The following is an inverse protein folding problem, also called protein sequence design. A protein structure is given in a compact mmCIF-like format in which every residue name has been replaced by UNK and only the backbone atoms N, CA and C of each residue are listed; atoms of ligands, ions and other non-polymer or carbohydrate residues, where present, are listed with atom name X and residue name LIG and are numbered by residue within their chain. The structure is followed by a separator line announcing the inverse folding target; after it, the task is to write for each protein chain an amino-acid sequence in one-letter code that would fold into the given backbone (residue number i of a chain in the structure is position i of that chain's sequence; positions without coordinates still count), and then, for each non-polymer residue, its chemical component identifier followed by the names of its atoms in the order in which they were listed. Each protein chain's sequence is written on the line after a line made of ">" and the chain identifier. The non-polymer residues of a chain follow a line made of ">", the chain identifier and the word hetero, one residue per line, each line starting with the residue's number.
data_IF_849458987488
#
_entry.id   IF_849458987488
#
_cell.length_a   1.000
_cell.length_b   1.000
_cell.length_c   1.000
_cell.angle_alpha   90.00
_cell.angle_beta   90.00
_cell.angle_gamma   90.00
#
_symmetry.space_group_name_H-M   'P 1'
#
loop_
_entity.id
_entity.type
_entity.pdbx_description
1 polymer ?
#
# COMPACT_ATOMS: atom_id res chain seq x y z
N UNK A 1 -10.40 -18.18 12.69
CA UNK A 1 -9.34 -17.25 13.42
C UNK A 1 -8.87 -18.27 14.24
N UNK A 2 -7.67 -18.98 14.33
CA UNK A 2 -7.02 -19.74 15.07
C UNK A 2 -6.35 -19.06 16.28
N UNK A 3 -5.85 -19.82 17.57
CA UNK A 3 -5.59 -19.35 18.73
C UNK A 3 -4.13 -18.65 18.70
N UNK A 4 -3.54 -18.05 17.68
CA UNK A 4 -2.05 -17.63 17.30
C UNK A 4 -2.04 -16.09 16.55
N UNK A 5 -3.47 -15.38 16.53
CA UNK A 5 -3.16 -14.53 15.43
C UNK A 5 -3.27 -13.38 16.65
N UNK A 6 -2.96 -13.17 17.27
CA UNK A 6 -2.95 -11.41 18.42
C UNK A 6 -1.68 -11.95 19.19
N UNK A 7 -0.75 -12.61 19.16
CA UNK A 7 0.46 -12.72 20.52
C UNK A 7 1.34 -11.69 19.23
N UNK A 8 1.92 -11.01 18.68
CA UNK A 8 2.29 -10.43 18.36
C UNK A 8 2.48 -9.23 18.39
N UNK A 9 1.28 -8.77 17.98
CA UNK A 9 0.38 -7.37 18.76
C UNK A 9 0.35 -6.96 20.36
N UNK A 10 0.42 -8.21 21.38
CA UNK A 10 0.80 -8.59 22.58
C UNK A 10 2.08 -7.96 23.01
N UNK A 11 2.98 -8.45 22.18
CA UNK A 11 4.63 -8.64 22.58
C UNK A 11 4.59 -7.21 22.03
N UNK A 12 4.08 -6.49 20.89
CA UNK A 12 4.61 -4.88 20.42
C UNK A 12 4.03 -3.80 21.48
N UNK A 13 3.21 -4.24 22.05
CA UNK A 13 2.24 -3.30 22.99
C UNK A 13 3.09 -3.36 24.22
N UNK A 14 3.31 -4.55 24.77
CA UNK A 14 3.73 -5.07 26.17
C UNK A 14 5.47 -4.20 26.05
N UNK A 15 6.09 -4.78 25.12
CA UNK A 15 7.45 -4.72 24.96
C UNK A 15 8.33 -5.71 25.70
N UNK A 16 7.34 -6.58 26.45
CA UNK A 16 8.01 -8.11 26.76
C UNK A 16 9.15 -8.42 26.00
N UNK A 17 10.08 -8.95 26.40
CA UNK A 17 11.19 -9.52 25.70
C UNK A 17 11.99 -8.39 24.71
N UNK A 18 11.82 -7.62 24.38
CA UNK A 18 11.80 -6.68 23.37
C UNK A 18 13.79 -6.66 23.49
N UNK A 19 14.04 -6.41 22.17
CA UNK A 19 15.64 -7.58 22.03
C UNK A 19 16.39 -5.66 21.09
N UNK A 20 15.74 -4.85 20.56
CA UNK A 20 16.18 -3.50 20.26
C UNK A 20 14.82 -2.88 20.05
N UNK A 21 15.25 -1.44 19.27
CA UNK A 21 14.53 0.17 19.13
C UNK A 21 15.11 0.20 17.94
N UNK A 22 13.23 1.05 17.81
CA UNK A 22 13.23 1.92 16.57
C UNK A 22 12.60 3.07 16.68
N UNK A 23 13.41 4.20 16.23
CA UNK A 23 12.65 5.52 16.38
C UNK A 23 12.54 6.09 15.00
N UNK A 24 11.43 6.97 15.37
CA UNK A 24 11.07 8.17 14.43
C UNK A 24 10.56 8.94 14.89
N UNK A 25 10.47 10.06 14.36
CA UNK A 25 10.32 11.56 15.14
C UNK A 25 10.13 11.70 16.65
N UNK A 26 10.95 11.08 17.59
CA UNK A 26 10.94 11.07 18.64
C UNK A 26 9.96 9.98 19.23
N UNK A 27 9.13 9.49 18.27
CA UNK A 27 8.72 8.01 18.52
C UNK A 27 9.33 6.95 18.59
N UNK A 28 9.55 5.91 19.94
CA UNK A 28 10.37 5.02 19.77
C UNK A 28 9.47 3.30 19.93
N UNK A 29 9.72 2.80 19.25
CA UNK A 29 8.72 1.04 19.24
C UNK A 29 10.15 0.26 19.35
N UNK A 30 9.56 -0.51 20.62
CA UNK A 30 10.57 -1.48 21.44
C UNK A 30 10.04 -2.64 20.71
N UNK A 31 10.71 -3.22 19.92
CA UNK A 31 11.09 -4.81 18.94
C UNK A 31 11.57 -6.04 18.77
N UNK A 32 11.37 -7.25 18.59
CA UNK A 32 11.79 -8.30 18.59
C UNK A 32 12.56 -8.84 17.25
N UNK A 33 14.16 -8.57 17.52
CA UNK A 33 14.80 -9.46 16.60
C UNK A 33 14.18 -10.38 15.64
N UNK A 34 13.66 -11.72 16.48
CA UNK A 34 13.47 -12.34 15.63
C UNK A 34 11.98 -12.43 15.19
N UNK A 35 10.86 -11.39 15.36
CA UNK A 35 10.01 -11.32 14.88
C UNK A 35 10.30 -10.40 13.41
N UNK A 36 11.11 -9.40 13.64
CA UNK A 36 10.97 -7.92 12.64
C UNK A 36 12.55 -8.69 11.49
N UNK A 37 12.87 -8.96 11.68
CA UNK A 37 14.18 -10.23 11.46
C UNK A 37 13.72 -11.07 10.06
N UNK A 38 12.55 -12.01 10.55
CA UNK A 38 11.94 -12.53 10.25
C UNK A 38 11.26 -12.04 8.68
N UNK A 39 10.95 -11.31 8.99
CA UNK A 39 9.71 -10.70 8.25
C UNK A 39 10.39 -9.57 7.00
N UNK A 40 11.71 -8.82 7.50
CA UNK A 40 12.27 -7.82 6.63
C UNK A 40 13.34 -8.10 6.77
N UNK A 41 13.77 -8.27 4.97
CA UNK A 41 15.03 -7.98 4.83
C UNK A 41 15.56 -7.00 5.04
N UNK A 42 15.23 -5.99 5.07
CA UNK A 42 15.96 -4.33 5.68
C UNK A 42 16.16 -4.93 6.93
N UNK A 43 15.35 -4.79 7.77
CA UNK A 43 15.48 -5.09 9.09
C UNK A 43 16.78 -6.13 9.55
N UNK A 44 16.83 -7.63 8.41
CA UNK A 44 17.42 -8.62 8.78
C UNK A 44 19.15 -8.16 8.72
N UNK A 45 19.30 -7.15 7.12
CA UNK A 45 20.20 -6.28 7.14
C UNK A 45 20.83 -5.77 7.92
N UNK A 46 20.20 -4.77 8.72
CA UNK A 46 20.09 -3.84 9.57
C UNK A 46 20.69 -4.23 11.06
N UNK A 47 19.87 -4.53 11.73
CA UNK A 47 20.01 -5.55 12.98
C UNK A 47 21.08 -6.83 13.16
N UNK A 48 21.17 -7.73 12.26
CA UNK A 48 21.51 -8.88 12.23
C UNK A 48 23.30 -8.70 11.30
N UNK A 49 23.74 -7.50 10.56
CA UNK A 49 25.03 -7.32 9.77
C UNK A 49 26.11 -6.54 10.39
N UNK A 50 26.92 -6.68 10.81
CA UNK A 50 27.94 -5.55 10.96
C UNK A 50 27.99 -4.12 11.09
N UNK A 51 26.51 -3.46 11.14
CA UNK A 51 26.57 -2.34 10.86
C UNK A 51 26.51 -1.70 12.38
N UNK A 52 26.24 -0.18 12.53
CA UNK A 52 26.60 0.34 14.12
C UNK A 52 25.05 -0.19 14.51
N UNK A 53 23.97 0.03 13.87
CA UNK A 53 22.71 -0.18 14.56
C UNK A 53 22.65 -1.89 15.09
N UNK A 54 23.32 -2.57 14.54
CA UNK A 54 23.45 -3.78 14.54
C UNK A 54 24.13 -4.43 16.23
N UNK A 55 24.84 -3.14 16.83
CA UNK A 55 25.66 -3.09 17.81
C UNK A 55 24.82 -2.86 19.22
N UNK A 56 24.16 -1.74 18.22
CA UNK A 56 23.64 -0.88 19.48
C UNK A 56 21.86 -1.22 19.75
N UNK A 57 21.51 -2.17 19.01
CA UNK A 57 20.44 -2.79 18.78
C UNK A 57 19.27 -1.47 18.57
N UNK A 58 19.81 -0.66 18.01
CA UNK A 58 18.91 0.47 17.63
C UNK A 58 19.31 0.99 16.25
N UNK A 59 17.52 1.72 15.58
CA UNK A 59 17.82 2.07 14.54
C UNK A 59 16.81 3.32 14.23
N UNK A 60 17.54 4.36 13.79
CA UNK A 60 16.65 5.36 12.90
C UNK A 60 16.08 4.92 11.92
N UNK A 61 14.89 5.80 11.58
CA UNK A 61 14.29 5.96 10.39
C UNK A 61 13.91 7.46 10.27
N UNK A 62 14.43 8.34 9.11
CA UNK A 62 13.93 9.08 9.08
C UNK A 62 13.40 9.64 7.42
N UNK A 63 13.42 8.26 6.52
CA UNK A 63 12.69 9.34 5.59
C UNK A 63 10.74 8.85 5.43
N UNK A 64 10.76 8.34 6.78
CA UNK A 64 9.43 8.53 6.99
C UNK A 64 8.66 9.59 7.99
N UNK A 65 7.53 9.66 8.33
CA UNK A 65 6.95 10.01 9.17
C UNK A 65 6.59 9.10 10.47
N UNK A 66 6.54 9.45 11.60
CA UNK A 66 6.25 8.42 12.76
C UNK A 66 4.39 7.76 12.30
N UNK A 67 3.67 8.30 11.56
CA UNK A 67 2.02 8.03 11.47
C UNK A 67 2.22 7.27 9.95
N UNK A 68 2.79 7.45 9.37
CA UNK A 68 3.53 6.61 7.95
C UNK A 68 3.75 5.30 8.60
N UNK A 69 4.54 4.58 9.53
CA UNK A 69 5.28 3.70 10.16
C UNK A 69 4.26 3.34 10.91
N UNK A 70 3.59 3.77 11.81
CA UNK A 70 2.60 3.14 12.46
C UNK A 70 0.99 2.76 11.67
N UNK A 71 1.12 2.95 10.59
CA UNK A 71 -0.27 2.86 9.47
C UNK A 71 -0.59 1.23 9.70
N UNK A 72 -1.89 1.01 10.25
CA UNK A 72 -2.28 -0.33 10.26
C UNK A 72 -3.09 -0.64 8.88
N UNK A 73 -3.08 -2.14 8.75
CA UNK A 73 -3.57 -2.54 8.02
C UNK A 73 -4.70 -3.13 8.35
N UNK A 74 -5.46 -2.13 9.48
CA UNK A 74 -7.33 -2.20 9.45
C UNK A 74 -7.54 -0.93 8.47
N UNK A 75 -7.59 -0.48 7.38
CA UNK A 75 -8.17 0.38 6.66
C UNK A 75 -9.27 0.42 6.41
N UNK A 76 -10.03 -0.66 7.38
CA UNK A 76 -11.02 -0.65 7.49
C UNK A 76 -12.42 0.05 8.28
N UNK A 77 -11.81 0.71 8.89
CA UNK A 77 -11.97 1.48 10.15
C UNK A 77 -12.85 3.21 9.20
N UNK A 78 -11.70 3.30 8.59
CA UNK A 78 -11.77 4.81 8.22
C UNK A 78 -12.17 4.65 6.69
N UNK A 79 -13.79 4.81 6.51
CA UNK A 79 -14.45 5.29 5.22
C UNK A 79 -13.65 6.42 4.47
N UNK A 80 -13.18 6.26 3.12
CA UNK A 80 -12.53 6.94 2.40
C UNK A 80 -10.98 7.15 1.93
N UNK A 81 -10.66 6.77 2.61
CA UNK A 81 -8.78 6.44 2.40
C UNK A 81 -8.22 5.19 1.95
N UNK A 82 -9.12 4.23 1.87
CA UNK A 82 -8.74 2.73 1.84
C UNK A 82 -7.58 2.98 1.04
N UNK A 83 -7.67 2.96 -0.60
CA UNK A 83 -6.87 2.99 -1.24
C UNK A 83 -5.87 3.80 -0.97
N UNK A 84 -5.59 4.70 -0.55
CA UNK A 84 -4.77 5.52 -0.68
C UNK A 84 -3.36 5.08 1.07
N UNK A 85 -3.99 4.03 1.78
CA UNK A 85 -3.78 3.61 2.69
C UNK A 85 -2.92 2.37 1.77
N UNK A 86 -3.74 1.53 1.14
CA UNK A 86 -2.89 0.52 0.84
C UNK A 86 -2.07 1.22 -0.17
N UNK A 87 -1.57 2.08 -0.82
CA UNK A 87 -0.35 2.73 -1.61
C UNK A 87 0.57 3.09 -0.38
N UNK A 88 0.29 3.30 0.81
CA UNK A 88 1.23 3.58 1.62
C UNK A 88 1.72 2.33 2.34
N UNK A 89 0.87 1.54 2.55
CA UNK A 89 1.69 0.04 3.27
C UNK A 89 2.22 -0.65 2.13
N UNK A 90 1.77 -0.78 0.52
CA UNK A 90 2.83 -0.99 -0.09
C UNK A 90 4.19 -0.04 -0.55
N UNK A 91 4.19 0.93 -0.39
CA UNK A 91 5.64 2.09 -0.32
C UNK A 91 6.34 1.48 0.83
N UNK A 92 5.70 1.06 2.29
CA UNK A 92 6.22 0.40 3.06
C UNK A 92 6.73 -0.73 3.40
N UNK A 93 5.98 -1.88 2.50
CA UNK A 93 6.22 -2.87 2.18
C UNK A 93 7.36 -3.09 1.33
N UNK A 94 7.52 -2.48 0.35
CA UNK A 94 8.39 -2.50 -0.68
C UNK A 94 9.69 -1.46 -0.22
N UNK A 95 9.86 -0.86 0.44
CA UNK A 95 11.34 -0.04 0.94
C UNK A 95 11.66 -0.87 2.21
N UNK A 96 10.66 -1.56 3.14
CA UNK A 96 11.20 -2.38 4.26
C UNK A 96 11.05 -3.89 3.55
N UNK A 97 11.41 -4.39 2.31
CA UNK A 97 11.43 -5.74 1.92
C UNK A 97 10.64 -6.64 2.08
N UNK A 98 9.17 -6.17 2.81
CA UNK A 98 8.29 -7.16 3.75
C UNK A 98 7.49 -7.56 2.17
N UNK A 99 7.89 -8.60 1.45
CA UNK A 99 7.19 -9.15 0.57
C UNK A 99 5.70 -9.15 0.84
N UNK A 100 5.57 -10.02 1.78
CA UNK A 100 4.31 -10.44 2.51
C UNK A 100 3.00 -9.39 2.40
N UNK A 101 3.39 -8.45 3.07
CA UNK A 101 2.78 -7.01 3.09
C UNK A 101 2.18 -6.47 1.81
N UNK A 102 3.06 -6.53 0.80
CA UNK A 102 2.67 -6.07 -0.46
C UNK A 102 1.33 -6.96 -1.42
N UNK A 103 1.55 -8.28 -1.01
CA UNK A 103 0.76 -9.27 -1.10
C UNK A 103 -0.24 -9.34 -1.02
N UNK A 104 -0.64 -9.18 0.82
CA UNK A 104 -1.73 -8.93 1.14
C UNK A 104 -2.36 -7.34 0.75
N UNK A 105 -1.53 -6.56 0.25
CA UNK A 105 -2.57 -5.27 -0.05
C UNK A 105 -3.01 -5.68 -1.87
N UNK A 106 -2.32 -6.23 -2.34
CA UNK A 106 -2.83 -6.63 -3.08
C UNK A 106 -3.60 -7.44 -3.78
N UNK A 107 -3.93 -8.34 -2.52
CA UNK A 107 -5.23 -9.44 -2.48
C UNK A 107 -6.22 -8.59 -2.20
N UNK A 108 -6.24 -7.74 -1.23
CA UNK A 108 -6.73 -6.69 -0.45
C UNK A 108 -7.68 -5.84 -1.81
N UNK A 109 -7.02 -5.57 -2.43
CA UNK A 109 -7.28 -4.18 -3.84
C UNK A 109 -8.60 -5.44 -4.66
N UNK A 110 -8.04 -6.61 -4.78
CA UNK A 110 -8.68 -7.18 -5.86
C UNK A 110 -9.74 -8.27 -5.52
N UNK A 111 -9.68 -8.23 -3.67
CA UNK A 111 -10.93 -9.12 -3.60
C UNK A 111 -11.82 -8.12 -2.36
N UNK A 112 -11.66 -7.31 -2.31
CA UNK A 112 -12.29 -6.28 -1.21
C UNK A 112 -12.44 -4.70 -1.58
N UNK A 113 -11.88 -3.74 -2.35
CA UNK A 113 -12.13 -2.96 -2.87
C UNK A 113 -12.73 -2.69 -3.81
N UNK A 114 -12.90 -3.12 -4.97
CA UNK A 114 -13.27 -3.48 -6.63
C UNK A 114 -14.11 -4.83 -6.24
N UNK A 115 -15.58 -4.74 -6.16
CA UNK A 115 -16.72 -5.97 -6.62
C UNK A 115 -15.77 -6.84 -7.65
N UNK A 116 -16.01 -8.19 -7.45
CA UNK A 116 -15.60 -9.08 -8.53
C UNK A 116 -16.64 -8.91 -9.90
N UNK A 117 -17.89 -8.67 -10.05
CA UNK A 117 -18.78 -8.46 -11.01
C UNK A 117 -19.88 -7.13 -11.27
N UNK A 118 -19.84 -6.86 -12.58
CA UNK A 118 -20.76 -5.72 -13.03
C UNK A 118 -22.47 -5.98 -12.33
N UNK A 119 -22.79 -7.32 -12.17
CA UNK A 119 -24.10 -7.37 -11.47
C UNK A 119 -24.09 -7.47 -9.73
N UNK A 120 -22.88 -7.66 -9.12
CA UNK A 120 -21.97 -7.64 -7.71
C UNK A 120 -22.47 -5.84 -7.62
N UNK A 121 -21.37 -5.28 -8.55
CA UNK A 121 -21.36 -3.84 -7.70
C UNK A 121 -22.67 -2.82 -7.82
N UNK A 122 -23.48 -3.33 -8.92
CA UNK A 122 -25.18 -2.81 -9.01
C UNK A 122 -25.75 -2.75 -7.67
N UNK A 123 -25.70 -4.29 -7.40
CA UNK A 123 -26.31 -4.83 -6.26
C UNK A 123 -26.14 -3.95 -4.80
N UNK A 124 -24.57 -3.75 -4.89
CA UNK A 124 -24.11 -3.33 -3.60
C UNK A 124 -24.02 -1.81 -3.82
N UNK A 125 -24.74 -0.90 -4.81
CA UNK A 125 -24.59 0.18 -4.79
C UNK A 125 -22.96 0.86 -4.93
N UNK A 126 -22.03 -0.24 -5.51
CA UNK A 126 -20.86 0.12 -5.51
C UNK A 126 -20.36 1.27 -5.79
N UNK A 127 -20.08 2.66 -5.60
CA UNK A 127 -19.66 3.72 -6.36
C UNK A 127 -17.82 3.54 -5.61
N UNK A 128 -17.07 4.23 -6.67
CA UNK A 128 -15.53 4.25 -6.26
C UNK A 128 -15.32 5.77 -5.70
N UNK A 129 -14.86 5.92 -4.83
CA UNK A 129 -14.40 7.01 -4.29
C UNK A 129 -13.17 8.04 -4.91
N UNK A 130 -13.55 8.69 -5.88
CA UNK A 130 -13.09 9.84 -6.22
C UNK A 130 -11.85 10.74 -5.85
N UNK A 131 -11.91 11.38 -4.38
CA UNK A 131 -11.27 11.80 -3.51
C UNK A 131 -9.84 11.19 -3.26
N UNK A 132 -10.43 9.54 -2.50
CA UNK A 132 -9.46 8.25 -2.06
C UNK A 132 -8.69 7.88 -3.17
N UNK A 133 -9.46 8.02 -4.91
CA UNK A 133 -8.71 7.02 -5.70
C UNK A 133 -7.70 8.38 -6.21
N UNK A 134 -7.95 9.52 -6.23
CA UNK A 134 -6.91 10.83 -6.97
C UNK A 134 -5.38 10.58 -5.58
N UNK A 135 -5.93 10.59 -3.94
CA UNK A 135 -4.91 10.82 -3.30
C UNK A 135 -3.97 9.54 -3.54
N UNK A 136 -4.47 8.42 -3.79
CA UNK A 136 -3.74 7.04 -3.99
C UNK A 136 -3.10 7.21 -5.43
N UNK A 137 -3.65 7.57 -6.63
CA UNK A 137 -3.10 7.60 -7.98
C UNK A 137 -1.74 8.83 -7.86
N UNK A 138 -1.78 10.12 -6.75
CA UNK A 138 -0.80 10.98 -6.75
C UNK A 138 0.12 10.46 -5.65
N UNK A 139 -0.26 9.86 -4.26
CA UNK A 139 1.08 8.59 -4.49
C UNK A 139 1.92 7.94 -5.08
N UNK A 140 1.17 7.39 -5.67
CA UNK A 140 1.87 5.96 -7.16
C UNK A 140 2.79 6.85 -7.49
N UNK A 141 2.37 7.92 -8.53
CA UNK A 141 2.91 8.48 -9.21
C UNK A 141 4.07 9.46 -8.81
N UNK A 142 4.29 10.33 -7.68
CA UNK A 142 5.15 10.75 -6.82
C UNK A 142 6.03 9.67 -6.17
N UNK A 143 5.82 8.26 -5.88
CA UNK A 143 6.86 7.40 -5.51
C UNK A 143 7.58 6.81 -6.12
N UNK A 144 6.57 5.74 -7.29
CA UNK A 144 6.42 4.59 -7.65
C UNK A 144 7.00 4.66 -9.21
N UNK A 145 6.74 5.59 -10.25
CA UNK A 145 6.71 6.02 -11.42
C UNK A 145 7.91 5.45 -12.03
N UNK A 146 8.91 5.59 -11.62
CA UNK A 146 10.55 5.35 -12.20
C UNK A 146 10.83 3.95 -11.87
N UNK A 147 10.20 3.14 -11.08
CA UNK A 147 10.61 1.51 -10.59
C UNK A 147 9.74 0.71 -10.69
N UNK A 148 9.31 0.82 -12.18
CA UNK A 148 8.42 -0.75 -12.74
C UNK A 148 8.06 -1.47 -11.60
N UNK A 149 7.44 -0.76 -10.46
CA UNK A 149 6.60 -1.32 -9.80
C UNK A 149 5.22 -1.82 -9.97
N UNK A 150 5.04 -3.11 -9.29
CA UNK A 150 3.65 -3.76 -9.46
C UNK A 150 2.67 -3.70 -8.93
N UNK A 151 2.61 -1.91 -7.46
CA UNK A 151 1.80 -1.43 -7.77
C UNK A 151 0.94 -0.77 -8.14
N UNK A 152 1.34 0.01 -9.38
CA UNK A 152 0.74 0.79 -10.35
C UNK A 152 0.26 0.21 -11.21
N UNK A 153 0.64 -0.89 -11.71
CA UNK A 153 -0.44 -2.33 -12.30
C UNK A 153 -1.22 -2.38 -11.49
N UNK A 154 -1.05 -2.69 -10.51
CA UNK A 154 -1.99 -2.84 -9.51
C UNK A 154 -3.65 -1.84 -9.56
N UNK A 155 -2.72 -0.47 -9.20
CA UNK A 155 -3.72 0.41 -9.52
C UNK A 155 -4.44 1.02 -10.45
N UNK A 156 -3.45 1.02 -11.80
CA UNK A 156 -3.78 0.73 -13.82
C UNK A 156 -5.00 -0.40 -13.57
N UNK A 157 -4.85 -1.44 -13.28
CA UNK A 157 -5.84 -3.16 -13.16
C UNK A 157 -7.09 -3.03 -12.73
N UNK A 158 -7.03 -1.95 -11.50
CA UNK A 158 -8.09 -1.90 -10.61
C UNK A 158 -8.72 -0.64 -11.00
N UNK A 159 -7.80 -0.17 -11.56
CA UNK A 159 -9.12 1.11 -12.33
C UNK A 159 -9.44 1.13 -13.52
N UNK A 160 -8.96 0.80 -14.72
CA UNK A 160 -9.27 0.26 -16.17
C UNK A 160 -9.51 -1.25 -16.43
N UNK A 161 -9.27 -2.53 -16.19
CA UNK A 161 -9.37 -3.71 -16.41
C UNK A 161 -11.08 -3.81 -16.52
N UNK A 162 -12.02 -3.31 -15.45
CA UNK A 162 -12.74 -3.97 -15.62
C UNK A 162 -13.63 -2.66 -16.46
N UNK A 163 -14.93 -3.05 -17.00
CA UNK A 163 -15.55 -1.99 -17.69
C UNK A 163 -16.03 -1.07 -17.27
N UNK A 164 -16.77 -1.62 -15.82
CA UNK A 164 -18.06 -0.79 -15.39
C UNK A 164 -17.30 0.13 -14.03
N UNK A 165 -15.95 -0.34 -13.60
CA UNK A 165 -15.09 0.64 -12.58
C UNK A 165 -14.31 1.91 -13.86
N UNK A 166 -13.42 0.97 -15.07
CA UNK A 166 -13.49 2.29 -15.83
C UNK A 166 -13.99 3.44 -16.59
N UNK A 167 -15.51 2.91 -16.91
CA UNK A 167 -16.63 3.86 -17.23
C UNK A 167 -16.94 5.12 -16.10
N UNK A 168 -16.99 4.57 -14.42
CA UNK A 168 -16.67 5.55 -13.71
C UNK A 168 -15.59 6.41 -13.25
N UNK A 169 -14.36 5.55 -13.40
CA UNK A 169 -12.70 6.12 -13.33
C UNK A 169 -12.92 7.43 -14.62
N UNK A 170 -13.47 7.11 -15.80
CA UNK A 170 -12.95 7.58 -16.75
C UNK A 170 -14.15 9.42 -16.67
N UNK A 171 -14.90 9.39 -15.89
CA UNK A 171 -16.03 10.32 -15.65
C UNK A 171 -15.69 11.28 -14.53
N UNK A 172 -14.32 11.11 -13.61
CA UNK A 172 -14.31 11.31 -12.88
C UNK A 172 -13.82 12.70 -12.91
N UNK A 173 -14.02 13.80 -12.37
CA UNK A 173 -13.32 14.95 -12.45
C UNK A 173 -11.85 14.76 -11.83
N UNK A 174 -11.57 13.86 -10.97
CA UNK A 174 -9.92 13.41 -10.15
C UNK A 174 -9.34 12.95 -11.47
N UNK A 175 -10.10 12.12 -12.28
CA UNK A 175 -9.40 11.35 -13.54
C UNK A 175 -8.48 12.49 -14.29
N UNK A 176 -9.08 13.22 -15.24
CA UNK A 176 -9.02 14.98 -15.43
C UNK A 176 -7.20 15.04 -14.86
N UNK A 177 -7.86 15.70 -13.70
CA UNK A 177 -6.68 16.32 -12.94
C UNK A 177 -5.66 15.22 -12.83
N UNK A 178 -5.79 14.20 -12.36
CA UNK A 178 -4.56 13.52 -12.39
C UNK A 178 -3.61 13.49 -13.32
N UNK A 179 -4.25 13.41 -14.81
CA UNK A 179 -3.73 13.36 -15.75
C UNK A 179 -2.94 14.52 -16.31
N UNK A 180 -3.46 15.53 -15.88
CA UNK A 180 -3.18 16.94 -15.93
C UNK A 180 -1.59 17.40 -15.46
N UNK A 181 -1.66 16.65 -14.00
CA UNK A 181 -0.82 16.99 -13.15
C UNK A 181 0.70 15.83 -13.22
N UNK A 182 0.15 14.48 -13.73
CA UNK A 182 1.02 13.57 -13.44
C UNK A 182 0.69 13.24 -15.57
N UNK A 183 1.34 13.63 -15.96
CA UNK A 183 1.16 13.33 -18.00
C UNK A 183 1.61 11.79 -17.47
N UNK A 184 2.42 11.33 -16.77
CA UNK A 184 2.76 9.97 -17.71
C UNK A 184 1.75 9.01 -16.43
N UNK A 185 1.02 9.29 -15.91
CA UNK A 185 -0.21 8.33 -15.79
C UNK A 185 -0.70 8.49 -17.04
N UNK A 186 -1.43 8.86 -17.52
CA UNK A 186 -2.36 9.57 -19.48
C UNK A 186 -1.34 8.53 -19.69
N UNK A 187 -0.11 8.50 -20.24
CA UNK A 187 0.49 7.90 -21.13
C UNK A 187 0.27 6.07 -20.54
N UNK A 188 0.31 5.97 -19.26
CA UNK A 188 0.31 4.64 -18.90
C UNK A 188 -1.04 4.36 -19.19
N UNK A 189 -2.12 4.64 -18.50
CA UNK A 189 -3.47 4.24 -19.23
C UNK A 189 -3.87 4.17 -20.61
N UNK A 190 -2.93 4.84 -21.47
CA UNK A 190 -3.18 4.87 -22.96
C UNK A 190 -2.72 3.40 -23.36
N UNK A 191 -1.45 3.22 -22.89
CA UNK A 191 -0.48 1.86 -22.98
C UNK A 191 -1.63 0.85 -22.31
N UNK A 192 -2.24 0.95 -21.55
CA UNK A 192 -3.14 0.08 -20.12
C UNK A 192 -4.05 -0.40 -21.14
N UNK A 193 -4.88 0.45 -21.79
CA UNK A 193 -6.13 0.39 -22.62
C UNK A 193 -5.81 -0.13 -24.21
N UNK A 194 -4.80 -0.18 -24.97
CA UNK A 194 -4.35 -0.36 -26.23
C UNK A 194 -3.70 -1.96 -25.70
N UNK A 195 -2.70 -2.61 -24.44
CA UNK A 195 -2.98 -3.64 -24.48
C UNK A 195 -3.81 -4.55 -24.14
N UNK A 196 -4.96 -4.19 -23.41
CA UNK A 196 -6.57 -4.86 -23.00
C UNK A 196 -7.11 -4.87 -24.24
N UNK A 197 -6.97 -4.30 -25.20
CA UNK A 197 -7.34 -4.45 -26.67
C UNK A 197 -9.12 -3.73 -26.97
N UNK A 198 -9.29 -2.49 -25.94
CA UNK A 198 -10.23 -2.02 -25.45
C UNK A 198 -10.53 -1.35 -26.89
N UNK A 199 -11.89 -1.70 -27.37
CA UNK A 199 -12.25 -1.09 -28.36
C UNK A 199 -13.47 -0.27 -28.23
N UNK A 200 -14.09 -0.20 -26.66
CA UNK A 200 -14.85 0.67 -26.48
C UNK A 200 -14.68 1.53 -24.95
N UNK A 201 -14.49 2.82 -24.66
CA UNK A 201 -14.21 3.78 -23.68
C UNK A 201 -15.38 3.79 -23.07
N UNK A 202 -16.24 3.26 -23.56
CA UNK A 202 -17.63 4.22 -23.16
C UNK A 202 -18.91 2.94 -22.69
#
# INVERSE_FOLDING_TARGET
>A
MGPFDNTDESLLRSGILSDCEITCEGKTWKLHKSIICTRSGYFMALLLKNWKESKENKAEITLFNKEQIGVSFRPFEKTGTVLHTCAQLWHLGDYFLVPSLCDKVRRYIRLSVVPKTAPLARRQGWVIDGPDWLKAGQFVYDHFYRRGNSFCDAFLDMSLEKTFVRKQVLNLPQFKQLCKEWPDFGNDCMMKLVESKVTRLQ
#
